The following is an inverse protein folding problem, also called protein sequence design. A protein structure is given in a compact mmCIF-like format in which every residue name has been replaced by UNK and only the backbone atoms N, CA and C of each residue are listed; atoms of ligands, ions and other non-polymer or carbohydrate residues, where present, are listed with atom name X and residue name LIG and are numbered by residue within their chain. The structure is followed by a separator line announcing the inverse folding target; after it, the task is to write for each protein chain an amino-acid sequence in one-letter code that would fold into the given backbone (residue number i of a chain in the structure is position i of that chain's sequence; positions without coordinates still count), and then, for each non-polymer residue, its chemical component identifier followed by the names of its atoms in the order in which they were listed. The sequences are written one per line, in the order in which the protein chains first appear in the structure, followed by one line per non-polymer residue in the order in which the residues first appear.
data_IF_490952074353
#
_entry.id   IF_490952074353
#
_cell.length_a   1.000
_cell.length_b   1.000
_cell.length_c   1.000
_cell.angle_alpha   90.00
_cell.angle_beta   90.00
_cell.angle_gamma   90.00
#
_symmetry.space_group_name_H-M   'P 1'
#
loop_
_entity.id
_entity.type
_entity.pdbx_description
1 polymer ?
#
# COMPACT_ATOMS: atom_id res chain seq x y z
N UNK A 1 3.45 -17.59 11.92
CA UNK A 1 3.84 -16.07 11.32
C UNK A 1 3.20 -15.91 9.96
N UNK A 2 2.35 -14.71 10.52
CA UNK A 2 1.52 -14.60 9.11
C UNK A 2 2.80 -14.03 8.45
N UNK A 3 3.02 -14.68 7.40
CA UNK A 3 3.38 -14.25 6.21
C UNK A 3 2.80 -12.82 5.51
N UNK A 4 1.51 -13.13 5.46
CA UNK A 4 0.25 -12.02 4.72
C UNK A 4 0.40 -10.79 5.70
N UNK A 5 0.49 -10.63 7.28
CA UNK A 5 0.83 -9.48 7.71
C UNK A 5 2.25 -8.94 7.52
N UNK A 6 3.24 -9.43 7.47
CA UNK A 6 4.40 -8.94 6.79
C UNK A 6 4.47 -8.30 5.09
N UNK A 7 4.07 -9.15 4.57
CA UNK A 7 3.64 -8.94 3.17
C UNK A 7 2.80 -7.01 3.19
N UNK A 8 1.37 -7.57 3.68
CA UNK A 8 0.65 -5.97 3.62
C UNK A 8 1.36 -5.09 4.35
N UNK A 9 2.04 -4.89 5.66
CA UNK A 9 2.68 -3.87 6.19
C UNK A 9 4.05 -3.40 5.10
N UNK A 10 4.56 -4.18 4.21
CA UNK A 10 5.61 -3.90 3.50
C UNK A 10 4.53 -3.27 1.82
N UNK A 11 3.56 -3.66 1.50
CA UNK A 11 2.83 -2.62 0.68
C UNK A 11 2.24 -1.86 0.93
N UNK A 12 1.82 -1.88 2.45
CA UNK A 12 1.45 -0.40 2.60
C UNK A 12 2.69 0.68 2.70
N UNK A 13 4.01 0.09 3.14
CA UNK A 13 4.78 1.29 2.85
C UNK A 13 5.17 1.46 2.22
N UNK A 14 5.43 0.60 0.80
CA UNK A 14 5.60 1.07 -0.40
C UNK A 14 4.37 1.82 -0.91
N UNK A 15 3.53 1.55 -0.82
CA UNK A 15 2.21 3.16 -1.43
C UNK A 15 2.78 4.32 -0.48
N UNK A 16 2.84 4.51 0.61
CA UNK A 16 2.96 5.46 1.32
C UNK A 16 4.12 6.01 0.70
N UNK A 17 5.49 5.20 0.21
CA UNK A 17 6.51 6.05 -0.49
C UNK A 17 6.25 6.54 -1.72
N UNK A 18 5.70 6.05 -2.70
CA UNK A 18 5.09 5.73 -3.97
C UNK A 18 4.51 7.85 -4.04
N UNK A 19 3.78 7.48 -2.94
CA UNK A 19 2.64 8.92 -2.71
C UNK A 19 3.70 9.97 -2.52
N UNK A 20 4.95 10.04 -1.44
CA UNK A 20 5.49 10.89 -0.91
C UNK A 20 6.72 10.96 -2.59
N UNK A 21 7.29 10.32 -2.84
CA UNK A 21 8.18 10.43 -4.37
C UNK A 21 7.21 10.92 -5.50
N UNK A 22 6.43 10.49 -5.78
CA UNK A 22 5.39 10.89 -6.78
C UNK A 22 4.79 12.39 -6.47
N UNK A 23 4.86 12.68 -5.18
CA UNK A 23 4.54 14.35 -4.52
C UNK A 23 6.00 15.42 -5.08
N UNK A 24 7.02 15.46 -4.82
CA UNK A 24 8.20 15.60 -4.63
C UNK A 24 9.01 15.98 -5.93
N UNK A 25 8.63 15.48 -6.87
CA UNK A 25 9.01 15.80 -8.19
C UNK A 25 8.37 16.82 -9.02
N UNK A 26 7.43 17.55 -8.33
CA UNK A 26 6.52 18.42 -9.08
C UNK A 26 5.90 18.48 -10.46
N UNK A 27 5.96 17.43 -10.87
CA UNK A 27 5.50 16.97 -12.05
C UNK A 27 3.42 16.64 -12.14
N UNK A 28 2.23 17.43 -12.39
CA UNK A 28 1.35 17.13 -11.99
C UNK A 28 0.72 16.00 -12.24
N UNK A 29 1.18 15.28 -13.30
CA UNK A 29 1.10 13.84 -14.29
C UNK A 29 1.38 13.08 -13.12
N UNK A 30 2.61 13.04 -12.45
CA UNK A 30 3.69 12.37 -11.94
C UNK A 30 2.89 12.41 -10.57
N UNK A 31 2.55 13.40 -9.84
CA UNK A 31 2.08 13.60 -8.37
C UNK A 31 0.55 12.76 -8.74
N UNK A 32 -0.30 13.04 -9.49
CA UNK A 32 -1.75 12.37 -10.02
C UNK A 32 -1.45 10.86 -10.03
N UNK A 33 -0.06 10.30 -10.89
CA UNK A 33 0.03 8.60 -10.98
C UNK A 33 0.35 8.20 -9.56
N UNK A 34 1.20 8.88 -9.09
CA UNK A 34 1.61 8.18 -7.69
C UNK A 34 1.10 8.21 -6.88
N UNK A 35 0.07 9.28 -6.53
CA UNK A 35 -1.22 9.46 -5.22
C UNK A 35 -2.05 7.67 -5.74
N UNK A 36 -2.56 8.25 -6.92
CA UNK A 36 -2.98 7.03 -7.76
C UNK A 36 -2.65 5.80 -7.26
N UNK A 37 -1.94 4.70 -7.37
CA UNK A 37 -0.83 3.67 -7.38
C UNK A 37 -0.54 3.37 -6.03
N UNK A 38 -0.12 4.87 -5.45
CA UNK A 38 0.31 4.64 -3.71
C UNK A 38 -1.12 4.12 -3.01
N UNK A 39 -1.99 4.93 -3.09
CA UNK A 39 -3.50 4.69 -3.09
C UNK A 39 -3.93 3.04 -3.34
N UNK A 40 -4.02 2.57 -4.29
CA UNK A 40 -4.53 1.02 -4.62
C UNK A 40 -3.31 0.03 -3.94
N UNK A 41 -2.02 0.71 -3.39
CA UNK A 41 -0.89 -0.35 -2.77
C UNK A 41 -1.82 -0.57 -1.79
N UNK A 42 -1.85 0.92 -0.57
CA UNK A 42 -2.20 1.18 0.59
C UNK A 42 -3.88 0.18 1.02
N UNK A 43 -4.55 0.10 -0.20
CA UNK A 43 -5.97 -1.07 0.07
C UNK A 43 -5.77 -2.03 -0.33
N UNK A 44 -4.52 -2.34 -0.94
CA UNK A 44 -4.20 -4.07 -1.31
C UNK A 44 -3.81 -4.64 -0.05
N UNK A 45 -2.67 -3.67 0.65
CA UNK A 45 -2.09 -3.85 1.91
C UNK A 45 -3.13 -4.04 2.89
N UNK A 46 -4.05 -3.17 3.09
CA UNK A 46 -5.18 -3.59 4.04
C UNK A 46 -5.97 -4.33 3.92
N UNK A 47 -6.53 -4.79 2.93
CA UNK A 47 -7.31 -5.73 2.66
C UNK A 47 -6.23 -7.38 2.37
N UNK A 48 -4.96 -7.07 2.62
CA UNK A 48 -4.37 -8.36 3.01
C UNK A 48 -4.43 -8.74 4.25
N UNK A 49 -3.96 -7.52 4.89
CA UNK A 49 -3.80 -7.63 6.76
C UNK A 49 -5.18 -8.35 7.52
N UNK A 50 -6.29 -7.88 6.39
CA UNK A 50 -7.87 -7.95 7.18
C UNK A 50 -8.33 -9.57 6.68
N UNK A 51 -7.51 -10.00 5.56
CA UNK A 51 -8.00 -11.21 5.03
C UNK A 51 -6.75 -12.19 5.76
N UNK A 52 -5.48 -11.89 6.25
CA UNK A 52 -4.95 -12.53 7.19
C UNK A 52 -5.97 -13.34 8.56
N UNK A 53 -5.83 -11.87 9.04
CA UNK A 53 -6.96 -11.91 9.98
C UNK A 53 -8.15 -12.93 10.35
N UNK A 54 -8.84 -12.71 8.77
CA UNK A 54 -10.06 -13.78 8.90
C UNK A 54 -9.53 -14.97 8.91
N UNK A 55 -8.61 -15.43 8.06
CA UNK A 55 -8.34 -17.07 8.23
C UNK A 55 -7.76 -17.42 9.56
N UNK A 56 -7.42 -16.17 10.57
CA UNK A 56 -6.97 -16.65 11.96
C UNK A 56 -7.93 -17.30 13.03
N UNK A 57 -9.23 -16.57 12.36
CA UNK A 57 -10.80 -17.14 13.08
C UNK A 57 -11.56 -18.28 12.64
N UNK A 58 -10.97 -19.22 11.13
CA UNK A 58 -11.57 -19.88 11.38
C UNK A 58 -10.61 -21.47 11.16
#
# INVERSE_FOLDING_TARGET
MNYHLIVGSITLLTGFVLIVVGTDYGRIVDVTAGVIVGAIMILLGAARIRNARKNDYE
#
